data_IF_348993970169
#
_entry.id   IF_348993970169
#
_cell.length_a   1.000
_cell.length_b   1.000
_cell.length_c   1.000
_cell.angle_alpha   90.00
_cell.angle_beta   90.00
_cell.angle_gamma   90.00
#
_symmetry.space_group_name_H-M   'P 1'
#
loop_
_entity.id
_entity.type
_entity.pdbx_description
1 polymer ?
#
# COMPACT_ATOMS: atom_id res chain seq x y z
N UNK A 1 -2.14 25.32 -16.34
CA UNK A 1 -0.98 24.69 -16.89
C UNK A 1 -0.01 24.49 -15.70
N UNK A 2 1.21 25.04 -15.93
CA UNK A 2 1.83 24.75 -14.72
C UNK A 2 1.87 24.75 -13.54
N UNK A 3 0.70 25.04 -13.14
CA UNK A 3 0.75 24.55 -11.28
C UNK A 3 -0.35 23.03 -11.68
N UNK A 4 -1.04 22.72 -12.67
CA UNK A 4 -1.55 21.48 -12.40
C UNK A 4 -0.74 20.17 -12.16
N UNK A 5 0.36 20.41 -13.34
CA UNK A 5 1.15 19.30 -13.58
C UNK A 5 2.17 19.03 -11.95
N UNK A 6 2.60 20.32 -11.61
CA UNK A 6 3.37 20.40 -10.34
C UNK A 6 2.29 19.53 -9.33
N UNK A 7 0.99 19.80 -9.06
CA UNK A 7 0.24 19.21 -8.23
C UNK A 7 -0.26 17.54 -8.16
N UNK A 8 0.07 17.79 -9.77
CA UNK A 8 -0.02 16.03 -10.29
C UNK A 8 1.04 14.69 -9.51
N UNK A 9 2.11 15.71 -10.08
CA UNK A 9 3.19 15.42 -9.83
C UNK A 9 3.28 15.10 -8.16
N UNK A 10 3.57 15.77 -7.25
CA UNK A 10 3.41 16.08 -5.82
C UNK A 10 2.27 14.67 -5.59
N UNK A 11 1.15 14.64 -5.84
CA UNK A 11 0.15 13.39 -5.65
C UNK A 11 0.63 11.98 -5.72
N UNK A 12 1.40 11.98 -7.27
CA UNK A 12 1.89 10.86 -7.45
C UNK A 12 2.87 10.51 -6.91
N UNK A 13 3.89 11.53 -6.34
CA UNK A 13 4.98 10.79 -5.10
C UNK A 13 4.50 10.72 -4.07
N UNK A 14 2.99 11.41 -3.30
CA UNK A 14 2.58 10.91 -2.62
C UNK A 14 1.88 9.46 -2.00
N UNK A 15 1.82 9.30 -3.54
CA UNK A 15 0.78 7.71 -3.88
C UNK A 15 1.82 7.03 -3.51
N UNK A 16 2.93 7.17 -4.31
CA UNK A 16 4.17 6.03 -4.59
C UNK A 16 4.61 5.78 -2.86
N UNK A 17 4.81 7.29 -2.59
CA UNK A 17 5.26 6.95 -1.21
C UNK A 17 4.44 5.65 -0.09
N UNK A 18 2.71 6.23 -0.26
CA UNK A 18 2.33 5.26 0.58
C UNK A 18 2.11 4.13 -0.19
N UNK A 19 2.11 3.64 -1.47
CA UNK A 19 2.44 1.94 -1.45
C UNK A 19 3.40 1.49 -1.47
N UNK A 20 4.18 2.34 -1.06
CA UNK A 20 5.79 1.52 -0.36
C UNK A 20 5.58 1.32 1.03
N UNK A 21 5.41 2.22 1.38
CA UNK A 21 4.71 2.19 2.90
C UNK A 21 3.94 0.56 3.20
N UNK A 22 3.21 0.52 2.49
CA UNK A 22 2.25 -0.96 2.92
C UNK A 22 3.46 -2.10 2.03
N UNK A 23 3.91 -1.88 1.17
CA UNK A 23 4.90 -2.88 0.84
C UNK A 23 5.91 -2.97 1.77
N UNK A 24 6.45 -2.19 2.81
CA UNK A 24 8.23 -2.24 3.86
C UNK A 24 7.15 -3.06 4.72
N UNK A 25 5.84 -2.77 5.18
CA UNK A 25 5.66 -3.67 6.46
C UNK A 25 5.12 -4.98 6.13
N UNK A 26 4.53 -5.08 4.55
CA UNK A 26 4.38 -6.91 4.52
C UNK A 26 5.78 -7.34 4.58
N UNK A 27 6.88 -6.56 4.06
CA UNK A 27 8.18 -7.37 3.74
C UNK A 27 9.05 -7.55 5.18
N UNK A 28 8.42 -6.89 6.10
CA UNK A 28 8.96 -7.17 7.54
C UNK A 28 7.97 -8.38 8.47
N UNK A 29 7.25 -8.28 7.63
CA UNK A 29 6.47 -9.20 8.30
C UNK A 29 6.08 -10.78 7.73
N UNK A 30 6.91 -11.25 7.34
CA UNK A 30 6.71 -12.68 6.85
C UNK A 30 5.91 -13.73 6.56
N UNK A 31 5.02 -13.68 7.99
CA UNK A 31 3.80 -14.31 8.26
C UNK A 31 2.75 -13.90 7.65
N UNK A 32 2.96 -12.93 7.08
CA UNK A 32 1.53 -11.97 6.33
C UNK A 32 1.09 -11.42 7.52
N UNK A 33 -0.23 -10.49 6.95
CA UNK A 33 -0.87 -9.62 7.63
C UNK A 33 -2.25 -9.11 7.33
N UNK A 34 -3.12 -9.02 8.04
CA UNK A 34 -4.67 -8.73 7.64
C UNK A 34 -4.44 -7.37 7.37
N UNK A 35 -5.05 -7.12 6.21
CA UNK A 35 -5.59 -5.25 6.70
C UNK A 35 -5.82 -4.46 7.16
N UNK A 36 -6.71 -5.09 8.35
CA UNK A 36 -7.10 -4.12 9.82
C UNK A 36 -5.57 -4.22 10.38
N UNK A 37 -4.66 -5.16 10.35
CA UNK A 37 -3.23 -4.85 11.04
C UNK A 37 -2.50 -3.80 10.50
N UNK A 38 -2.56 -4.11 8.93
CA UNK A 38 -1.53 -2.81 8.52
C UNK A 38 -2.32 -1.35 8.91
N UNK A 39 -3.35 -1.13 8.98
CA UNK A 39 -4.27 -0.03 8.82
C UNK A 39 -3.79 0.53 10.06
N UNK A 40 -4.13 -0.69 11.26
CA UNK A 40 -3.88 0.12 13.01
C UNK A 40 -2.47 0.41 12.57
N UNK A 41 -1.16 -0.12 12.02
CA UNK A 41 -0.49 0.24 12.24
C UNK A 41 0.33 1.53 11.59
N UNK A 42 0.00 1.52 10.59
CA UNK A 42 -0.11 3.04 9.84
C UNK A 42 -0.79 4.06 10.49
N UNK A 43 -1.98 4.09 11.26
CA UNK A 43 -2.99 5.00 11.48
C UNK A 43 -3.25 5.41 10.33
N UNK A 44 -3.98 4.33 9.42
CA UNK A 44 -4.85 4.76 8.18
C UNK A 44 -6.32 3.76 8.48
N UNK A 45 -6.75 4.45 7.20
CA UNK A 45 -8.49 3.42 7.15
C UNK A 45 -8.32 2.09 6.28
N UNK A 46 -8.89 1.59 6.94
CA UNK A 46 -8.80 -0.10 6.02
C UNK A 46 -9.00 0.26 4.40
N UNK A 47 -10.06 0.70 4.17
CA UNK A 47 -10.21 1.19 2.58
C UNK A 47 -8.90 1.74 1.82
N UNK A 48 -8.18 2.68 2.38
CA UNK A 48 -7.20 2.80 1.74
C UNK A 48 -6.01 2.32 1.78
N UNK A 49 -6.06 1.48 2.53
CA UNK A 49 -4.90 0.16 2.96
C UNK A 49 -5.04 -1.24 2.23
N UNK A 50 -6.40 -1.26 1.52
CA UNK A 50 -6.88 -2.23 0.53
C UNK A 50 -6.55 -2.15 -0.46
N UNK A 51 -7.23 -0.36 -0.94
CA UNK A 51 -6.68 0.31 -2.47
C UNK A 51 -5.39 -0.39 -2.65
N UNK A 52 -4.35 0.10 -1.75
CA UNK A 52 -2.91 -0.16 -1.63
C UNK A 52 -2.47 -1.46 -2.19
N UNK A 53 -2.66 -2.60 -1.28
CA UNK A 53 -2.92 -3.75 -1.17
C UNK A 53 -2.76 -4.86 -2.80
N UNK A 54 -4.22 -4.29 -3.08
CA UNK A 54 -4.62 -4.61 -4.55
C UNK A 54 -3.71 -4.16 -5.40
N UNK A 55 -3.38 -2.71 -5.53
CA UNK A 55 -2.48 -1.70 -6.68
C UNK A 55 -0.88 -2.90 -6.48
N UNK A 56 -0.63 -3.37 -5.26
CA UNK A 56 0.67 -4.37 -5.16
C UNK A 56 0.58 -5.47 -5.57
N UNK A 57 -0.81 -6.02 -5.63
CA UNK A 57 -1.10 -7.34 -6.14
C UNK A 57 -0.95 -7.12 -7.82
N UNK A 58 -1.51 -5.99 -8.45
CA UNK A 58 -1.51 -5.86 -10.01
C UNK A 58 0.10 -5.58 -10.53
N UNK A 59 1.00 -5.39 -9.52
CA UNK A 59 1.93 -5.06 -9.87
C UNK A 59 2.77 -6.63 -9.38
N UNK A 60 2.44 -7.40 -8.95
CA UNK A 60 2.91 -8.68 -8.56
C UNK A 60 4.37 -8.68 -7.45
N UNK A 61 3.59 -7.59 -6.32
CA UNK A 61 5.00 -7.21 -5.18
C UNK A 61 4.25 -7.67 -4.30
N UNK A 62 2.79 -8.19 -3.98
CA UNK A 62 2.16 -8.86 -3.43
C UNK A 62 0.99 -9.66 -3.37
N UNK A 63 0.63 -11.20 -2.60
CA UNK A 63 -0.03 -11.66 -2.55
C UNK A 63 -1.04 -11.60 -1.61
N UNK A 64 -2.36 -12.95 -1.76
CA UNK A 64 -3.47 -12.57 -0.57
C UNK A 64 -3.68 -13.93 -0.57
N UNK A 65 -4.03 -14.55 0.52
CA UNK A 65 -3.68 -16.14 0.80
C UNK A 65 -4.35 -15.75 2.11
N UNK A 66 -5.83 -16.14 1.82
CA UNK A 66 -7.19 -16.24 2.80
C UNK A 66 -7.72 -15.11 3.32
N UNK A 67 -6.95 -14.09 4.33
CA UNK A 67 -7.35 -13.18 4.65
C UNK A 67 -6.10 -12.14 5.15
N UNK A 68 -4.67 -13.03 4.71
CA UNK A 68 -3.85 -12.42 4.98
C UNK A 68 -2.45 -12.35 3.86
N UNK A 69 -2.13 -10.93 3.72
CA UNK A 69 -1.41 -10.71 2.96
C UNK A 69 0.20 -10.58 3.00
N UNK A 70 0.90 -10.80 1.94
CA UNK A 70 2.20 -11.38 1.89
C UNK A 70 3.33 -10.40 1.17
N UNK A 71 4.19 -9.87 0.81
CA UNK A 71 5.14 -9.83 -0.18
C UNK A 71 5.32 -10.68 -0.99
N UNK A 72 5.78 -10.56 -2.41
CA UNK A 72 6.36 -11.34 -3.23
C UNK A 72 7.89 -11.42 -2.81
#
# INVERSE_FOLDING_TARGET
MLWEEEVARLRQGEYEQRVWQVFSILQRHRSGLREQEIAEMLGWHRRSVNNYLHELEDQNRAYREGWLWFAE
#
